data_IF_630579400236
#
_entry.id   IF_630579400236
#
_cell.length_a   1.000
_cell.length_b   1.000
_cell.length_c   1.000
_cell.angle_alpha   90.00
_cell.angle_beta   90.00
_cell.angle_gamma   90.00
#
_symmetry.space_group_name_H-M   'P 1'
#
loop_
_entity.id
_entity.type
_entity.pdbx_description
1 polymer ?
#
# COMPACT_ATOMS: atom_id res chain seq x y z
N UNK A 1 38.11 5.78 -5.59
CA UNK A 1 37.83 5.22 -4.41
C UNK A 1 36.23 6.15 -3.76
N UNK A 2 37.39 7.18 -3.33
CA UNK A 2 36.94 8.64 -3.05
C UNK A 2 35.64 9.17 -3.72
N UNK A 3 35.55 9.46 -4.74
CA UNK A 3 34.44 9.65 -5.52
C UNK A 3 32.80 9.41 -5.61
N UNK A 4 32.95 7.81 -5.10
CA UNK A 4 31.54 7.04 -4.86
C UNK A 4 31.26 7.27 -3.90
N UNK A 5 31.57 7.53 -2.40
CA UNK A 5 31.59 7.96 -1.47
C UNK A 5 30.59 9.64 -1.34
N UNK A 6 31.96 10.12 -2.11
CA UNK A 6 31.03 11.53 -1.51
C UNK A 6 30.18 12.26 -2.60
N UNK A 7 29.64 11.06 -3.70
CA UNK A 7 28.55 10.99 -4.95
C UNK A 7 27.25 10.48 -3.84
N UNK A 8 27.73 9.20 -3.39
CA UNK A 8 26.73 8.61 -2.19
C UNK A 8 25.79 10.07 -0.76
N UNK A 9 27.19 10.77 -0.42
CA UNK A 9 27.00 11.69 0.73
C UNK A 9 26.29 12.82 0.33
N UNK A 10 26.64 12.93 -0.96
CA UNK A 10 25.85 14.74 -1.58
C UNK A 10 24.44 14.05 -1.42
N UNK A 11 24.19 12.80 -2.36
CA UNK A 11 22.56 11.92 -2.49
C UNK A 11 22.41 12.59 -1.33
N UNK A 12 22.61 11.47 0.02
CA UNK A 12 22.41 11.74 1.12
C UNK A 12 22.09 12.67 1.94
N UNK A 13 22.82 13.75 1.58
CA UNK A 13 22.52 15.18 2.76
C UNK A 13 21.36 15.77 2.02
N UNK A 14 21.03 15.72 0.56
CA UNK A 14 20.22 17.18 0.16
C UNK A 14 19.23 16.48 -0.30
N UNK A 15 18.61 15.31 -0.58
CA UNK A 15 17.41 14.46 -0.60
C UNK A 15 16.46 13.41 -0.08
N UNK A 16 17.09 13.20 1.36
CA UNK A 16 16.03 12.22 2.38
C UNK A 16 14.68 12.25 2.15
N UNK A 17 14.09 13.82 1.94
CA UNK A 17 12.70 13.72 1.74
C UNK A 17 12.01 13.19 0.50
N UNK A 18 12.67 13.71 -0.56
CA UNK A 18 12.50 13.37 -1.93
C UNK A 18 13.25 12.03 -2.13
N UNK A 19 13.61 11.04 -1.84
CA UNK A 19 13.52 9.69 -2.18
C UNK A 19 13.05 8.94 -1.24
N UNK A 20 12.77 9.40 0.10
CA UNK A 20 12.17 8.28 1.39
C UNK A 20 10.55 7.67 0.78
N UNK A 21 9.78 9.43 -0.17
CA UNK A 21 8.10 8.82 0.06
C UNK A 21 7.95 8.40 -1.64
N UNK A 22 8.16 8.11 -2.56
CA UNK A 22 7.60 7.94 -3.56
C UNK A 22 8.10 6.27 -3.89
N UNK A 23 9.67 5.96 -3.44
CA UNK A 23 10.00 4.48 -3.06
C UNK A 23 9.69 3.95 -2.22
N UNK A 24 9.44 4.36 -1.46
CA UNK A 24 8.40 3.19 -0.47
C UNK A 24 6.76 3.33 -0.52
N UNK A 25 6.22 4.28 -1.13
CA UNK A 25 5.13 4.25 -1.34
C UNK A 25 4.67 3.61 -2.78
N UNK A 26 5.77 3.39 -3.53
CA UNK A 26 5.86 2.25 -4.82
C UNK A 26 5.97 0.80 -4.42
N UNK A 27 7.15 0.37 -3.80
CA UNK A 27 6.59 -0.87 -2.52
C UNK A 27 5.72 -1.44 -1.83
N UNK A 28 5.26 -0.49 -0.67
CA UNK A 28 4.09 -0.52 -0.07
C UNK A 28 2.36 -0.73 -0.89
N UNK A 29 2.17 -0.10 -1.88
CA UNK A 29 1.35 -0.71 -2.73
C UNK A 29 0.65 -1.96 -3.14
N UNK A 30 1.98 -2.69 -3.40
CA UNK A 30 1.42 -3.81 -3.65
C UNK A 30 0.62 -4.58 -2.39
N UNK A 31 1.72 -4.08 -1.09
CA UNK A 31 1.27 -4.21 -0.15
C UNK A 31 -0.39 -4.25 0.47
N UNK A 32 0.08 -3.22 0.07
CA UNK A 32 -1.64 -2.34 0.54
C UNK A 32 -2.83 -2.90 -0.26
N UNK A 33 -2.76 -3.16 -1.43
CA UNK A 33 -3.58 -3.71 -2.28
C UNK A 33 -3.85 -5.29 -2.37
N UNK A 34 -2.85 -6.02 -1.40
CA UNK A 34 -3.17 -7.38 -1.11
C UNK A 34 -3.69 -7.49 0.13
N UNK A 35 -3.74 -6.25 1.16
CA UNK A 35 -4.32 -6.57 2.36
C UNK A 35 -6.08 -5.80 2.27
N UNK A 36 -5.83 -4.98 1.06
CA UNK A 36 -7.52 -5.12 0.65
C UNK A 36 -8.13 -6.48 0.14
N UNK A 37 -7.16 -6.74 -0.71
CA UNK A 37 -8.20 -8.17 -1.61
C UNK A 37 -8.12 -8.96 -0.54
N UNK A 38 -7.27 -8.93 0.89
CA UNK A 38 -7.46 -10.31 2.00
C UNK A 38 -8.87 -9.82 2.53
N UNK A 39 -9.00 -8.81 2.78
CA UNK A 39 -9.83 -8.04 3.79
C UNK A 39 -11.47 -8.44 3.22
N UNK A 40 -11.36 -8.25 1.36
CA UNK A 40 -12.66 -8.68 0.93
C UNK A 40 -13.32 -10.24 0.48
N UNK A 41 -11.81 -11.22 0.95
CA UNK A 41 -12.12 -12.52 0.66
C UNK A 41 -12.95 -12.90 2.26
N UNK A 42 -12.35 -12.12 3.36
CA UNK A 42 -12.55 -12.75 4.53
C UNK A 42 -14.50 -11.59 4.95
N UNK A 43 -14.70 -10.45 4.39
CA UNK A 43 -16.06 -10.02 4.58
C UNK A 43 -16.88 -10.94 3.32
N UNK A 44 -16.66 -11.78 2.21
CA UNK A 44 -17.03 -12.43 1.34
C UNK A 44 -17.72 -13.68 1.90
N UNK A 45 -16.58 -14.16 2.88
CA UNK A 45 -16.56 -15.95 3.31
C UNK A 45 -17.73 -15.62 4.61
N UNK A 46 -17.67 -14.27 5.31
CA UNK A 46 -18.50 -13.95 6.25
C UNK A 46 -19.81 -13.25 5.94
N UNK A 47 -20.00 -12.93 4.62
CA UNK A 47 -21.45 -12.87 4.16
C UNK A 47 -21.85 -14.15 3.87
N UNK A 48 -21.65 -14.96 3.24
CA UNK A 48 -21.68 -16.48 3.01
C UNK A 48 -22.40 -16.79 3.99
N UNK A 49 -21.59 -17.23 5.05
CA UNK A 49 -21.38 -17.79 6.20
C UNK A 49 -23.07 -17.49 7.17
N UNK A 50 -23.37 -16.20 7.20
CA UNK A 50 -24.53 -15.30 7.35
C UNK A 50 -25.47 -15.35 6.34
N UNK A 51 -25.61 -16.11 4.72
CA UNK A 51 -26.77 -16.27 4.35
C UNK A 51 -26.71 -15.76 3.70
N UNK A 52 -25.92 -14.46 3.46
CA UNK A 52 -26.16 -13.24 2.21
C UNK A 52 -25.99 -14.13 1.09
N UNK A 53 -26.41 -13.64 -0.02
CA UNK A 53 -26.10 -13.85 -1.67
C UNK A 53 -24.58 -13.09 -1.10
N UNK A 54 -23.76 -13.86 -2.44
CA UNK A 54 -22.31 -13.28 -2.34
C UNK A 54 -22.65 -11.86 -3.58
N UNK A 55 -22.38 -10.80 -2.83
CA UNK A 55 -22.20 -9.53 -3.90
C UNK A 55 -21.31 -10.01 -4.97
N UNK A 56 -21.33 -9.45 -6.11
CA UNK A 56 -20.38 -9.45 -7.22
C UNK A 56 -19.16 -9.42 -6.94
N UNK A 57 -18.83 -10.63 -6.68
CA UNK A 57 -17.13 -10.69 -5.99
C UNK A 57 -15.72 -9.83 -6.26
N UNK A 58 -15.82 -9.73 -7.86
CA UNK A 58 -15.12 -8.53 -8.59
C UNK A 58 -14.89 -7.03 -7.72
N UNK A 59 -16.51 -6.57 -7.90
CA UNK A 59 -16.76 -5.23 -7.46
C UNK A 59 -16.38 -5.02 -5.85
N UNK A 60 -16.61 -6.35 -5.29
CA UNK A 60 -16.55 -5.70 -3.67
C UNK A 60 -15.15 -5.92 -3.44
N UNK A 61 -14.12 -6.92 -4.20
CA UNK A 61 -12.51 -6.76 -4.19
C UNK A 61 -11.98 -5.40 -4.28
N UNK A 62 -12.58 -4.77 -5.89
CA UNK A 62 -11.75 -3.94 -6.31
C UNK A 62 -12.26 -2.63 -5.08
N UNK A 63 -13.30 -2.69 -4.60
CA UNK A 63 -13.59 -1.38 -3.92
C UNK A 63 -12.16 -1.33 -2.24
N UNK A 64 -12.54 -3.12 -2.11
CA UNK A 64 -11.56 -3.32 -0.88
C UNK A 64 -10.12 -2.88 -1.26
N UNK A 65 -9.72 -3.28 -2.25
CA UNK A 65 -8.35 -3.06 -3.08
C UNK A 65 -7.52 -1.47 -2.86
N UNK A 66 -8.74 -1.24 -3.69
CA UNK A 66 -8.48 0.75 -3.67
C UNK A 66 -8.89 1.18 -2.60
N UNK A 67 -9.72 0.73 -1.59
CA UNK A 67 -9.91 1.43 -0.23
C UNK A 67 -8.55 0.94 0.43
N UNK A 68 -7.81 -0.44 0.17
CA UNK A 68 -6.53 -0.71 1.38
C UNK A 68 -5.64 0.32 0.76
N UNK A 69 -5.52 0.38 -0.28
CA UNK A 69 -4.34 1.14 -1.14
C UNK A 69 -4.31 2.69 -0.57
N UNK A 70 -5.71 3.87 -0.36
CA UNK A 70 -5.62 4.55 -0.07
C UNK A 70 -6.06 4.55 1.17
N UNK A 71 -5.88 4.00 2.14
CA UNK A 71 -6.02 4.00 3.86
C UNK A 71 -4.11 3.66 4.16
N UNK A 72 -3.97 3.09 3.33
CA UNK A 72 -2.22 2.71 3.50
C UNK A 72 -1.28 4.08 3.01
N UNK A 73 -2.15 4.66 1.95
CA UNK A 73 -1.02 5.86 2.00
C UNK A 73 -1.50 6.98 2.79
N UNK A 74 -2.56 6.84 2.86
CA UNK A 74 -3.04 8.22 4.31
C UNK A 74 -1.94 8.26 5.77
N UNK A 75 -2.47 6.27 5.76
CA UNK A 75 -1.38 6.24 7.42
C UNK A 75 0.13 6.44 6.92
N UNK A 76 0.50 5.87 5.94
CA UNK A 76 2.11 6.17 5.48
C UNK A 76 2.17 8.10 5.45
N UNK A 77 1.31 9.01 5.07
CA UNK A 77 1.80 10.24 5.05
C UNK A 77 0.90 11.13 6.37
N UNK A 78 0.63 9.83 7.75
CA UNK A 78 0.48 10.15 8.81
C UNK A 78 1.91 10.36 9.87
N UNK A 79 2.69 9.22 9.27
CA UNK A 79 3.69 8.18 9.87
C UNK A 79 4.85 9.27 9.58
N UNK A 80 5.20 9.77 8.62
CA UNK A 80 5.81 10.92 7.91
C UNK A 80 5.64 12.22 8.19
#
# INVERSE_FOLDING_TARGET
MSDALQKVRTRLAWNWDEWNHPLRAMLLVPVFTLLGGLGSILLQTELVHRGYDALPGGLLGAVFSLGGLCLGLVVLALLD
#
